data_IF_252977070736
#
_entry.id   IF_252977070736
#
_cell.length_a   1.000
_cell.length_b   1.000
_cell.length_c   1.000
_cell.angle_alpha   90.00
_cell.angle_beta   90.00
_cell.angle_gamma   90.00
#
_symmetry.space_group_name_H-M   'P 1'
#
loop_
_entity.id
_entity.type
_entity.pdbx_description
1 polymer ?
#
# COMPACT_ATOMS: atom_id res chain seq x y z
N UNK A 1 -8.34 -11.54 18.51
CA UNK A 1 -8.34 -10.01 18.78
C UNK A 1 -9.34 -9.29 19.42
N UNK A 2 -8.67 -8.55 20.47
CA UNK A 2 -9.98 -7.39 21.15
C UNK A 2 -10.05 -6.58 20.43
N UNK A 3 -11.50 -6.48 20.13
CA UNK A 3 -12.66 -5.35 19.36
C UNK A 3 -11.70 -4.06 19.84
N UNK A 4 -10.71 -3.63 18.87
CA UNK A 4 -10.51 -2.20 19.40
C UNK A 4 -11.24 -1.05 19.06
N UNK A 5 -11.51 0.20 19.72
CA UNK A 5 -12.40 1.20 19.46
C UNK A 5 -12.12 1.98 18.35
N UNK A 6 -13.05 2.63 17.25
CA UNK A 6 -12.98 3.12 16.37
C UNK A 6 -11.55 4.31 16.71
N UNK A 7 -11.73 4.75 17.89
CA UNK A 7 -10.89 5.91 17.72
C UNK A 7 -9.27 5.55 17.64
N UNK A 8 -9.41 4.23 18.64
CA UNK A 8 -7.30 3.60 18.19
C UNK A 8 -7.19 3.28 16.56
N UNK A 9 -8.33 2.40 15.87
CA UNK A 9 -8.17 2.16 14.71
C UNK A 9 -7.63 3.51 14.14
N UNK A 10 -8.55 5.15 13.87
CA UNK A 10 -7.91 5.86 13.09
C UNK A 10 -6.77 6.74 13.53
N UNK A 11 -6.31 6.34 15.13
CA UNK A 11 -5.29 7.34 15.20
C UNK A 11 -3.93 5.86 14.68
N UNK A 12 -3.94 4.73 15.06
CA UNK A 12 -2.75 3.93 14.33
C UNK A 12 -3.12 4.10 12.93
N UNK A 13 -4.32 3.93 11.87
CA UNK A 13 -4.03 4.42 10.65
C UNK A 13 -3.72 5.90 10.43
N UNK A 14 -3.70 6.71 11.15
CA UNK A 14 -3.14 7.87 10.91
C UNK A 14 -1.52 8.08 11.14
N UNK A 15 -1.18 6.91 11.98
CA UNK A 15 0.41 7.12 12.66
C UNK A 15 0.83 6.24 11.07
N UNK A 16 0.45 5.28 10.56
CA UNK A 16 0.68 4.55 9.61
C UNK A 16 1.31 5.04 8.16
N UNK A 17 0.04 6.29 8.16
CA UNK A 17 0.30 7.14 6.84
C UNK A 17 1.23 8.17 6.81
N UNK A 18 1.49 8.43 8.44
CA UNK A 18 2.67 9.54 8.36
C UNK A 18 3.72 8.79 8.76
N UNK A 19 3.73 7.49 8.68
CA UNK A 19 5.03 6.32 8.21
C UNK A 19 5.20 6.34 7.04
N UNK A 20 4.34 6.32 6.15
CA UNK A 20 4.47 6.48 4.74
C UNK A 20 4.97 7.49 4.18
N UNK A 21 4.93 8.61 4.77
CA UNK A 21 5.56 9.96 4.12
C UNK A 21 7.03 9.64 5.05
N UNK A 22 7.27 9.88 6.28
CA UNK A 22 8.28 9.52 6.16
C UNK A 22 9.34 8.56 6.19
N UNK A 23 9.15 7.46 6.16
CA UNK A 23 10.33 6.01 5.62
C UNK A 23 10.15 6.58 4.11
N UNK A 24 10.04 6.94 3.09
CA UNK A 24 10.63 7.32 1.90
C UNK A 24 11.32 8.78 2.13
N UNK A 25 11.42 9.57 2.71
CA UNK A 25 12.02 10.94 2.97
C UNK A 25 13.04 10.22 3.55
N UNK A 26 13.36 9.01 4.62
CA UNK A 26 14.45 8.75 5.04
C UNK A 26 15.09 7.58 4.11
N UNK A 27 14.55 6.88 3.48
CA UNK A 27 15.17 5.86 2.63
C UNK A 27 15.55 7.10 0.98
N UNK A 28 14.88 7.86 1.20
CA UNK A 28 15.41 8.85 -0.33
C UNK A 28 16.55 9.43 -0.28
N UNK A 29 17.27 9.54 1.12
CA UNK A 29 18.93 10.69 1.09
C UNK A 29 19.93 8.93 1.04
N UNK A 30 19.41 7.99 0.70
CA UNK A 30 20.14 6.39 0.27
C UNK A 30 19.78 6.93 -1.33
N UNK A 31 20.91 6.63 -1.91
CA UNK A 31 20.91 6.53 -3.87
C UNK A 31 20.62 4.72 -3.84
N UNK A 32 19.53 4.58 -5.00
CA UNK A 32 18.85 3.21 -5.18
C UNK A 32 18.23 2.88 -4.20
N UNK A 33 18.00 3.04 -3.37
CA UNK A 33 17.29 2.47 -2.03
C UNK A 33 15.79 2.26 -2.01
N UNK A 34 14.93 3.17 -2.69
CA UNK A 34 13.78 3.20 -3.47
C UNK A 34 13.08 1.78 -4.52
N UNK A 35 13.89 2.10 -5.18
CA UNK A 35 13.94 0.96 -6.13
C UNK A 35 13.77 -0.59 -5.75
N UNK A 36 15.10 -1.02 -4.84
CA UNK A 36 15.13 -2.19 -4.26
C UNK A 36 13.85 -1.88 -3.23
N UNK A 37 13.44 -1.44 -2.29
CA UNK A 37 11.99 -1.40 -1.61
C UNK A 37 11.71 -0.19 -1.40
N UNK A 38 10.55 -0.51 -1.83
CA UNK A 38 9.34 0.60 -1.65
C UNK A 38 8.74 0.65 -0.25
N UNK A 39 9.59 1.61 0.08
CA UNK A 39 9.37 1.72 1.35
C UNK A 39 7.78 2.12 1.80
N UNK A 40 7.30 2.28 0.98
CA UNK A 40 5.60 2.68 1.39
C UNK A 40 4.56 1.51 1.51
N UNK A 41 5.38 0.12 1.09
CA UNK A 41 4.33 -1.05 1.00
C UNK A 41 3.91 -1.51 2.33
N UNK A 42 5.42 -1.83 3.49
CA UNK A 42 5.22 -2.13 4.90
C UNK A 42 4.10 -1.52 5.75
N UNK A 43 4.33 0.15 5.94
CA UNK A 43 3.33 0.24 6.71
C UNK A 43 2.13 0.48 6.10
N UNK A 44 1.66 0.39 4.67
CA UNK A 44 0.08 0.03 3.89
C UNK A 44 -0.60 -1.38 4.49
N UNK A 45 0.40 -2.70 4.40
CA UNK A 45 0.35 -3.67 4.87
C UNK A 45 0.16 -4.03 6.50
N UNK A 46 0.66 -3.23 7.27
CA UNK A 46 1.19 -3.32 8.57
C UNK A 46 -0.06 -2.52 8.87
N UNK A 47 -0.89 -1.52 8.48
CA UNK A 47 -2.28 -1.09 8.62
C UNK A 47 -3.42 -1.70 8.08
N UNK A 48 -2.84 -2.27 7.38
CA UNK A 48 -4.21 -3.43 6.69
C UNK A 48 -4.39 -4.39 7.86
N UNK A 49 -3.22 -5.19 8.19
CA UNK A 49 -3.01 -6.27 9.17
C UNK A 49 -3.84 -5.81 10.32
N UNK A 50 -3.62 -5.00 11.40
CA UNK A 50 -3.73 -3.94 12.31
C UNK A 50 -5.33 -3.32 12.26
N UNK A 51 -5.48 -2.54 11.29
CA UNK A 51 -6.56 -2.14 11.41
C UNK A 51 -7.95 -2.07 10.30
N UNK A 52 -7.36 -3.06 9.76
CA UNK A 52 -8.50 -4.35 9.08
C UNK A 52 -8.76 -3.68 7.31
N UNK A 53 -9.51 -4.25 6.31
CA UNK A 53 -9.62 -4.02 5.47
C UNK A 53 -9.78 -2.57 5.35
N UNK A 54 -10.88 -1.73 5.49
CA UNK A 54 -11.79 -0.89 5.25
C UNK A 54 -10.46 0.69 6.18
N UNK A 55 -9.83 0.26 6.69
CA UNK A 55 -8.66 1.16 7.16
C UNK A 55 -7.01 1.21 6.24
N UNK A 56 -7.06 -0.29 5.90
CA UNK A 56 -5.88 -0.52 4.96
C UNK A 56 -6.31 0.08 3.56
N UNK A 57 -7.17 0.06 3.17
CA UNK A 57 -7.77 0.93 1.21
C UNK A 57 -7.56 1.72 1.31
N UNK A 58 -7.95 2.99 2.64
CA UNK A 58 -7.95 4.05 3.11
C UNK A 58 -6.90 4.95 3.48
N UNK A 59 -5.46 3.82 3.70
CA UNK A 59 -4.33 4.36 4.11
C UNK A 59 -3.69 3.79 2.60
N UNK A 60 -4.00 2.64 1.80
CA UNK A 60 -3.22 2.87 0.46
C UNK A 60 -3.66 3.50 -0.48
N UNK A 61 -4.74 4.58 -0.42
CA UNK A 61 -5.47 5.65 -0.79
C UNK A 61 -4.12 6.46 -0.91
N UNK A 62 -4.74 7.42 0.60
CA UNK A 62 -4.01 8.07 1.21
C UNK A 62 -2.57 8.51 1.29
N UNK A 63 -1.66 7.50 1.52
CA UNK A 63 -0.60 7.56 2.17
C UNK A 63 0.14 7.99 0.60
N UNK A 64 0.35 7.07 -0.20
CA UNK A 64 0.67 7.68 -1.64
C UNK A 64 0.30 9.34 -2.01
N UNK A 65 -0.72 9.50 -1.91
CA UNK A 65 -1.19 10.75 -1.96
C UNK A 65 -0.74 12.08 -1.41
N UNK A 66 -0.70 11.66 -0.16
CA UNK A 66 -0.19 12.44 1.04
C UNK A 66 1.38 12.37 0.64
N UNK A 67 1.86 11.33 0.68
CA UNK A 67 3.50 11.43 0.27
C UNK A 67 3.95 12.49 -1.18
N UNK A 68 2.82 11.86 -1.71
CA UNK A 68 3.47 12.81 -3.46
C UNK A 68 3.24 14.00 -3.46
N UNK A 69 2.48 14.36 -2.50
CA UNK A 69 1.98 16.25 -2.07
C UNK A 69 3.10 16.87 -1.56
N UNK A 70 3.64 15.84 -0.38
CA UNK A 70 4.52 16.18 0.80
C UNK A 70 5.99 16.48 0.11
N UNK A 71 6.20 15.27 -1.18
CA UNK A 71 7.70 15.19 -1.01
C UNK A 71 7.54 15.44 -2.97
N UNK A 72 6.75 15.77 -3.31
CA UNK A 72 6.91 15.28 -4.81
C UNK A 72 7.03 14.25 -5.64
N UNK A 73 7.08 13.25 -5.12
CA UNK A 73 7.33 11.67 -5.70
C UNK A 73 6.90 10.76 -5.13
N UNK A 74 5.94 9.80 -5.46
CA UNK A 74 6.38 9.60 -7.04
C UNK A 74 5.94 10.24 -8.27
N UNK A 75 6.31 10.21 -9.38
CA UNK A 75 5.69 11.02 -10.40
C UNK A 75 4.24 10.99 -10.88
N UNK A 76 3.88 11.64 -10.99
CA UNK A 76 2.25 11.65 -11.72
C UNK A 76 2.25 10.57 -12.58
N UNK A 77 3.13 9.99 -13.60
CA UNK A 77 2.74 9.01 -14.52
C UNK A 77 2.90 7.51 -13.80
N UNK A 78 3.39 7.80 -12.35
CA UNK A 78 3.38 6.02 -11.75
C UNK A 78 2.38 6.51 -10.14
N UNK A 79 1.88 7.19 -10.19
CA UNK A 79 0.70 7.66 -9.26
C UNK A 79 -0.45 6.52 -9.06
N UNK A 80 -0.63 6.58 -10.12
CA UNK A 80 -2.42 6.03 -10.21
C UNK A 80 -2.04 4.62 -10.17
N UNK A 81 -1.63 3.72 -10.94
CA UNK A 81 -1.01 2.16 -10.39
C UNK A 81 -0.28 2.28 -9.25
N UNK A 82 0.74 2.90 -8.53
CA UNK A 82 0.90 2.53 -6.97
C UNK A 82 0.20 2.47 -6.06
N UNK A 83 -0.99 3.83 -6.25
CA UNK A 83 -2.52 4.05 -5.48
C UNK A 83 -3.47 2.61 -5.38
N UNK A 84 -3.31 1.97 -6.54
CA UNK A 84 -4.35 1.21 -6.86
C UNK A 84 -3.59 -0.60 -6.23
N UNK A 85 -1.92 -0.43 -6.47
CA UNK A 85 -1.33 -1.72 -5.85
C UNK A 85 -1.22 -1.51 -4.68
N UNK A 86 -1.05 -0.47 -3.90
CA UNK A 86 -1.15 -0.17 -2.40
C UNK A 86 -2.61 -0.18 -1.85
N UNK A 87 -3.59 0.33 -2.33
CA UNK A 87 -5.09 0.31 -1.63
C UNK A 87 -5.80 -1.57 -1.78
N UNK A 88 -5.53 -2.48 -2.69
CA UNK A 88 -5.22 -3.82 -2.68
C UNK A 88 -4.19 -4.13 -1.72
N UNK A 89 -3.43 -4.02 -1.82
CA UNK A 89 -2.37 -4.66 -0.60
C UNK A 89 -3.18 -4.45 0.83
N UNK A 90 -3.42 -3.40 0.83
CA UNK A 90 -4.06 -2.72 2.55
C UNK A 90 -5.44 -3.66 2.54
N UNK A 91 -6.06 -3.86 1.62
CA UNK A 91 -7.57 -4.38 1.19
C UNK A 91 -7.13 -5.99 1.83
N UNK A 92 -6.47 -6.31 0.88
CA UNK A 92 -6.05 -8.09 0.72
C UNK A 92 -5.64 -8.60 1.86
N UNK A 93 -4.64 -7.67 2.39
CA UNK A 93 -4.11 -8.24 4.14
C UNK A 93 -5.31 -7.86 4.88
N UNK A 94 -6.20 -6.88 4.82
CA UNK A 94 -6.66 -6.78 6.00
C UNK A 94 -7.73 -7.73 6.16
N UNK A 95 -8.28 -8.30 4.39
CA UNK A 95 -9.50 -9.45 4.46
C UNK A 95 -8.99 -10.54 4.96
N UNK A 96 -7.73 -11.10 4.46
CA UNK A 96 -6.84 -12.31 5.04
C UNK A 96 -6.96 -12.43 6.21
N UNK A 97 -6.87 -12.03 7.00
CA UNK A 97 -6.40 -11.91 8.06
C UNK A 97 -7.92 -12.08 8.49
N UNK A 98 -8.59 -11.43 8.35
CA UNK A 98 -9.93 -11.76 9.44
C UNK A 98 -10.58 -12.95 9.27
N UNK A 99 -9.84 -13.91 7.87
CA UNK A 99 -10.72 -15.08 6.96
C UNK A 99 -9.56 -15.76 8.26
N UNK A 100 -8.29 -15.73 7.35
CA UNK A 100 -7.78 -16.65 7.81
C UNK A 100 -7.24 -16.74 9.42
N UNK A 101 -8.21 -17.73 10.57
CA UNK A 101 -7.70 -17.81 11.96
C UNK A 101 -7.38 -19.69 12.44
N UNK A 102 -6.44 -19.49 11.55
CA UNK A 102 -5.91 -21.12 11.75
C UNK A 102 -5.32 -21.34 13.28
N UNK A 103 -5.60 -20.47 14.12
CA UNK A 103 -5.14 -20.56 15.48
C UNK A 103 -3.64 -20.37 15.66
N UNK A 104 -2.62 -20.36 14.87
CA UNK A 104 -1.49 -20.05 14.93
C UNK A 104 -0.90 -18.60 14.03
N UNK A 105 -0.69 -17.13 15.03
CA UNK A 105 -0.72 -15.89 14.33
C UNK A 105 -0.02 -15.82 13.69
N UNK A 106 1.36 -16.05 13.70
CA UNK A 106 2.44 -16.30 12.73
C UNK A 106 2.28 -17.00 11.73
N UNK A 107 1.47 -18.26 11.32
CA UNK A 107 1.92 -18.63 9.79
C UNK A 107 0.50 -17.61 9.40
N UNK A 108 -0.42 -17.65 9.91
CA UNK A 108 -1.40 -16.51 9.47
C UNK A 108 -1.15 -15.51 8.81
N UNK A 109 -0.29 -14.53 9.67
CA UNK A 109 0.46 -13.38 9.19
C UNK A 109 1.36 -13.80 8.30
N UNK A 110 1.88 -14.57 7.57
CA UNK A 110 2.86 -15.04 6.72
C UNK A 110 2.05 -15.35 5.34
N UNK A 111 0.99 -15.99 5.60
CA UNK A 111 0.18 -16.58 4.88
C UNK A 111 -0.78 -15.35 4.38
N UNK A 112 -1.19 -14.59 5.16
CA UNK A 112 -1.74 -13.50 4.82
C UNK A 112 -1.17 -12.67 3.74
N UNK A 113 0.46 -12.16 4.38
CA UNK A 113 1.59 -11.21 3.38
C UNK A 113 1.80 -11.75 2.23
N UNK A 114 1.83 -13.23 1.85
CA UNK A 114 2.14 -13.83 0.67
C UNK A 114 1.16 -13.18 -0.48
N UNK A 115 -0.15 -13.57 0.48
CA UNK A 115 -1.31 -13.75 -0.24
C UNK A 115 -1.64 -12.10 -1.34
N UNK A 116 -1.60 -11.28 0.08
CA UNK A 116 -1.54 -9.62 -0.15
C UNK A 116 -0.61 -9.44 -1.44
N UNK A 117 0.86 -10.09 -1.59
CA UNK A 117 1.74 -9.72 -2.32
C UNK A 117 1.63 -10.24 -3.69
N UNK A 118 1.03 -11.20 -3.58
CA UNK A 118 1.01 -11.74 -4.87
C UNK A 118 -0.35 -11.33 -5.72
N UNK A 119 -1.41 -11.09 -4.74
CA UNK A 119 -2.72 -10.26 -5.08
C UNK A 119 -2.34 -8.65 -5.73
N UNK A 120 -1.40 -7.55 -5.62
CA UNK A 120 -1.26 -6.35 -5.35
C UNK A 120 -0.19 -6.89 -6.47
N UNK A 121 0.83 -7.69 -6.84
CA UNK A 121 1.70 -7.83 -7.74
C UNK A 121 0.66 -7.95 -9.31
N UNK A 122 -0.64 -8.86 -9.15
CA UNK A 122 -1.40 -9.05 -10.24
C UNK A 122 -1.83 -7.63 -11.17
N UNK A 123 -2.73 -7.37 -9.47
CA UNK A 123 -3.25 -5.88 -9.96
C UNK A 123 -2.73 -5.00 -10.10
N UNK A 124 -0.93 -4.71 -9.72
CA UNK A 124 -0.21 -3.55 -10.65
C UNK A 124 -0.24 -4.20 -11.75
N UNK A 125 0.04 -5.47 -12.34
CA UNK A 125 0.17 -6.05 -13.33
C UNK A 125 -0.54 -5.46 -14.66
N UNK A 126 -1.84 -6.12 -13.85
CA UNK A 126 -2.86 -5.35 -14.84
C UNK A 126 -3.30 -3.92 -14.59
N UNK A 127 -3.01 -3.27 -13.88
CA UNK A 127 -3.33 -2.10 -13.86
C UNK A 127 -2.19 -1.19 -14.80
N UNK A 128 -0.79 -1.64 -14.53
CA UNK A 128 0.41 -1.36 -15.78
C UNK A 128 -0.54 -1.79 -17.03
N UNK A 129 -0.45 -3.26 -17.28
CA UNK A 129 -1.65 -3.45 -18.88
C UNK A 129 -2.53 -2.49 -19.47
N UNK A 130 -3.22 -1.96 -18.25
CA UNK A 130 -4.65 -1.06 -18.64
C UNK A 130 -4.25 0.26 -18.99
N UNK A 131 -3.55 0.69 -17.93
CA UNK A 131 -2.85 2.24 -18.23
C UNK A 131 -1.84 2.58 -19.17
N UNK A 132 -1.24 1.37 -19.80
CA UNK A 132 0.24 1.00 -20.38
C UNK A 132 -0.24 0.08 -21.83
N UNK A 133 -1.76 0.47 -21.88
CA UNK A 133 -2.14 -0.05 -23.22
C UNK A 133 -1.30 0.64 -24.58
N UNK A 134 -0.22 0.12 -25.40
CA UNK A 134 0.08 1.00 -26.33
C UNK A 134 -0.74 1.56 -27.43
N UNK A 135 -1.64 2.79 -27.30
CA UNK A 135 -2.30 3.30 -27.90
C UNK A 135 -2.67 4.44 -28.00
N UNK A 136 -3.14 5.37 -26.80
CA UNK A 136 -3.49 6.59 -26.39
C UNK A 136 -2.86 7.60 -25.82
N UNK A 137 -1.71 7.34 -25.75
CA UNK A 137 -0.91 8.79 -24.98
C UNK A 137 -0.03 9.32 -26.03
N UNK A 138 0.20 9.47 -26.83
CA UNK A 138 0.76 10.17 -28.01
C UNK A 138 -0.01 10.91 -28.58
N UNK A 139 -0.77 11.76 -27.44
CA UNK A 139 -0.75 13.28 -27.65
C UNK A 139 -1.26 14.09 -27.06
N UNK A 140 0.31 14.37 -26.25
CA UNK A 140 -0.26 15.23 -24.93
C UNK A 140 1.52 15.53 -24.23
N UNK A 141 2.33 15.16 -24.81
CA UNK A 141 3.96 15.52 -25.19
C UNK A 141 4.67 15.56 -26.42
N UNK A 142 4.21 16.62 -26.39
CA UNK A 142 5.22 17.73 -28.19
C UNK A 142 5.01 19.01 -27.63
#
# INVERSE_FOLDING_TARGET
MQKMSYVKRSIITAACVALCVILPMAFHSIQNAGSILSPMHIPVLLCGLICGPAFGLLSGLVGPLLSSLFTGMPPMAYLPPMIIELAVYGLVAGLMISLIRTKKLYVDLYLCLVIAMIAGRIVAGIAMALIFVPGSYSMAVW
#
